data_IF_259680893929
#
_entry.id   IF_259680893929
#
_cell.length_a   1.000
_cell.length_b   1.000
_cell.length_c   1.000
_cell.angle_alpha   90.00
_cell.angle_beta   90.00
_cell.angle_gamma   90.00
#
_symmetry.space_group_name_H-M   'P 1'
#
loop_
_entity.id
_entity.type
_entity.pdbx_description
1 polymer ?
#
# COMPACT_ATOMS: atom_id res chain seq x y z
N UNK A 1 -15.37 1.86 -2.68
CA UNK A 1 -15.49 2.84 -1.83
C UNK A 1 -14.69 3.87 -3.22
N UNK A 2 -15.42 5.05 -3.31
CA UNK A 2 -15.12 6.04 -4.30
C UNK A 2 -13.71 6.90 -3.29
N UNK A 3 -13.18 7.96 -4.02
CA UNK A 3 -12.30 8.62 -3.45
C UNK A 3 -13.26 9.48 -2.65
N UNK A 4 -14.01 10.28 -3.26
CA UNK A 4 -14.74 10.93 -2.41
C UNK A 4 -15.56 10.62 -1.38
N UNK A 5 -15.84 9.44 -1.00
CA UNK A 5 -16.15 8.61 -0.04
C UNK A 5 -15.39 8.78 0.80
N UNK A 6 -13.91 8.36 0.89
CA UNK A 6 -13.00 8.56 2.04
C UNK A 6 -12.43 9.67 2.25
N UNK A 7 -12.54 10.75 1.46
CA UNK A 7 -12.93 12.02 1.36
C UNK A 7 -13.81 12.72 2.64
N UNK A 8 -14.94 12.24 2.60
CA UNK A 8 -16.06 12.78 3.88
C UNK A 8 -15.82 12.46 4.68
N UNK A 9 -15.32 10.54 4.59
CA UNK A 9 -15.08 9.99 6.30
C UNK A 9 -13.64 10.11 6.97
N UNK A 10 -12.92 11.04 6.28
CA UNK A 10 -11.58 11.97 6.61
C UNK A 10 -12.01 13.26 7.45
N UNK A 11 -13.03 13.73 7.09
CA UNK A 11 -13.28 14.98 7.17
C UNK A 11 -14.14 14.73 8.56
N UNK A 12 -14.91 13.12 8.85
CA UNK A 12 -15.27 13.00 10.03
C UNK A 12 -14.02 12.57 10.84
N UNK A 13 -12.89 12.28 10.99
CA UNK A 13 -11.71 11.67 11.48
C UNK A 13 -11.79 10.46 11.96
N UNK A 14 -12.41 9.78 10.44
CA UNK A 14 -12.55 8.37 10.08
C UNK A 14 -11.32 8.09 9.41
N UNK A 15 -9.96 6.84 10.04
CA UNK A 15 -9.35 6.10 9.11
C UNK A 15 -9.32 5.67 8.59
N UNK A 16 -8.60 5.61 7.20
CA UNK A 16 -9.25 4.19 6.35
C UNK A 16 -7.67 4.13 5.89
N UNK A 17 -6.91 2.69 5.82
CA UNK A 17 -6.74 1.62 5.25
C UNK A 17 -6.62 1.65 3.71
N UNK A 18 -5.82 2.17 2.64
CA UNK A 18 -6.24 1.83 1.28
C UNK A 18 -6.96 0.57 0.65
N UNK A 19 -7.49 -0.35 0.11
CA UNK A 19 -7.83 -1.75 -0.21
C UNK A 19 -6.57 -2.37 -0.60
N UNK A 20 -5.92 -1.71 -1.84
CA UNK A 20 -4.61 -2.35 -2.16
C UNK A 20 -3.48 -2.57 -1.35
N UNK A 21 -3.66 -2.28 -0.11
CA UNK A 21 -2.68 -1.81 0.87
C UNK A 21 -2.88 -3.52 1.87
N UNK A 22 -3.94 -3.18 2.36
CA UNK A 22 -4.70 -4.01 2.94
C UNK A 22 -4.87 -5.77 2.81
N UNK A 23 -5.23 -5.42 1.30
CA UNK A 23 -5.59 -6.88 0.74
C UNK A 23 -4.30 -7.93 -0.01
N UNK A 24 -2.50 -6.56 0.05
CA UNK A 24 -1.82 -7.04 -0.48
C UNK A 24 -0.94 -8.35 -0.12
N UNK A 25 -1.91 -9.33 1.07
CA UNK A 25 -1.11 -10.12 1.71
C UNK A 25 -1.35 -11.77 0.46
N UNK A 26 -2.25 -11.56 -0.10
CA UNK A 26 -2.56 -12.49 -1.25
C UNK A 26 -1.21 -12.88 -2.42
N UNK A 27 -1.10 -11.09 -2.50
CA UNK A 27 0.06 -11.07 -4.09
C UNK A 27 1.40 -11.46 -3.50
N UNK A 28 1.64 -11.17 -2.10
CA UNK A 28 2.89 -11.24 -1.55
C UNK A 28 3.39 -12.71 -1.53
N UNK A 29 2.04 -13.94 -0.86
CA UNK A 29 2.30 -14.94 -1.23
C UNK A 29 2.22 -15.52 -2.14
N UNK A 30 1.49 -15.32 -3.09
CA UNK A 30 1.82 -15.61 -4.15
C UNK A 30 2.81 -15.46 -5.11
N UNK A 31 3.62 -13.95 -4.72
CA UNK A 31 4.65 -13.94 -5.07
C UNK A 31 6.07 -15.03 -4.44
N UNK A 32 6.16 -15.00 -2.90
CA UNK A 32 6.69 -16.27 -2.30
C UNK A 32 6.39 -17.45 -2.83
N UNK A 33 5.54 -17.93 -3.00
CA UNK A 33 5.00 -19.52 -4.20
C UNK A 33 5.76 -19.09 -5.52
N UNK A 34 5.82 -18.36 -6.03
CA UNK A 34 6.19 -18.26 -7.02
C UNK A 34 8.00 -18.23 -7.37
N UNK A 35 8.51 -17.79 -6.27
CA UNK A 35 9.88 -18.51 -6.29
C UNK A 35 10.82 -19.69 -5.40
N UNK A 36 9.57 -20.22 -5.51
CA UNK A 36 9.76 -21.35 -4.26
C UNK A 36 9.86 -21.80 -2.96
N UNK A 37 9.47 -20.38 -2.31
CA UNK A 37 9.78 -20.54 -0.75
C UNK A 37 8.67 -21.32 -0.04
N UNK A 38 9.11 -21.10 1.38
CA UNK A 38 8.21 -21.79 2.23
C UNK A 38 7.18 -21.13 2.78
N UNK A 39 6.36 -21.84 3.70
CA UNK A 39 5.32 -21.05 4.36
C UNK A 39 5.50 -19.98 5.44
N UNK A 40 6.67 -20.13 6.02
CA UNK A 40 7.50 -19.59 7.41
C UNK A 40 8.24 -18.03 6.59
N UNK A 41 8.57 -18.25 5.26
CA UNK A 41 8.91 -17.30 4.33
C UNK A 41 7.76 -16.14 4.21
N UNK A 42 6.70 -16.89 3.91
CA UNK A 42 5.49 -16.53 3.32
C UNK A 42 4.30 -15.62 4.11
N UNK A 43 5.19 -15.93 5.77
CA UNK A 43 4.31 -15.01 6.34
C UNK A 43 5.20 -14.25 6.97
N UNK A 44 6.52 -14.55 6.79
CA UNK A 44 7.64 -13.47 7.09
C UNK A 44 7.11 -11.81 6.61
N UNK A 45 7.66 -12.37 5.08
CA UNK A 45 7.39 -11.61 4.17
C UNK A 45 5.90 -10.77 3.80
N UNK A 46 4.60 -11.05 4.30
CA UNK A 46 3.55 -10.37 4.36
C UNK A 46 3.75 -9.97 5.57
N UNK A 47 4.22 -10.43 7.07
CA UNK A 47 4.05 -9.33 7.99
C UNK A 47 5.17 -8.05 7.40
N UNK A 48 6.34 -7.81 7.54
CA UNK A 48 6.81 -7.27 6.90
C UNK A 48 7.06 -6.64 6.17
N UNK A 49 5.97 -6.40 4.60
CA UNK A 49 5.45 -5.94 3.82
C UNK A 49 4.72 -5.42 4.28
N UNK A 50 3.78 -5.94 4.78
CA UNK A 50 2.17 -5.35 4.92
C UNK A 50 2.56 -3.84 6.29
N UNK A 51 3.06 -4.33 7.36
CA UNK A 51 3.33 -3.38 8.16
C UNK A 51 4.58 -1.98 7.94
N UNK A 52 5.42 -2.28 6.85
CA UNK A 52 6.37 -1.03 6.53
C UNK A 52 5.05 -0.19 5.23
N UNK A 53 4.82 -1.35 4.65
CA UNK A 53 4.09 -0.25 3.66
C UNK A 53 2.99 0.39 3.87
N UNK A 54 1.81 0.12 5.15
CA UNK A 54 0.99 0.70 5.65
C UNK A 54 1.73 2.03 6.63
N UNK A 55 3.20 1.74 7.43
CA UNK A 55 3.35 3.08 8.18
C UNK A 55 3.67 3.96 7.50
N UNK A 56 4.81 3.85 5.92
CA UNK A 56 5.12 4.51 5.16
C UNK A 56 3.70 5.77 4.45
N UNK A 57 2.77 5.22 4.02
CA UNK A 57 1.12 5.48 3.82
C UNK A 57 0.73 6.70 4.63
N UNK A 58 0.66 5.88 5.70
CA UNK A 58 0.18 6.91 7.06
C UNK A 58 1.37 7.97 7.42
N UNK A 59 2.48 7.25 7.36
CA UNK A 59 3.45 8.30 7.71
C UNK A 59 3.38 9.76 6.46
N UNK A 60 3.34 9.42 5.07
CA UNK A 60 3.33 10.25 4.14
C UNK A 60 2.01 10.84 3.87
N UNK A 61 0.74 10.48 4.47
CA UNK A 61 -0.48 10.87 4.23
C UNK A 61 -0.61 12.08 5.50
N UNK A 62 0.27 11.79 6.56
CA UNK A 62 0.21 12.68 7.79
C UNK A 62 1.07 14.12 7.51
N UNK A 63 2.17 13.64 6.96
CA UNK A 63 3.27 14.59 6.62
C UNK A 63 2.50 15.59 5.51
N UNK A 64 1.73 15.41 4.48
CA UNK A 64 1.21 16.02 3.22
C UNK A 64 -0.38 16.51 3.57
N UNK A 65 -1.04 16.13 4.44
CA UNK A 65 -1.90 16.73 4.77
C UNK A 65 -3.40 16.07 3.70
N UNK A 66 -2.94 14.64 3.32
CA UNK A 66 -3.49 14.45 2.30
C UNK A 66 -4.60 12.89 2.87
N UNK A 67 -5.71 12.52 1.87
CA UNK A 67 -5.63 10.91 2.46
C UNK A 67 -4.85 9.69 2.95
N UNK A 68 -5.03 8.72 3.10
CA UNK A 68 -4.01 7.57 2.66
C UNK A 68 -3.95 6.89 1.39
N UNK A 69 -5.33 7.28 0.77
CA UNK A 69 -5.34 6.73 -0.99
C UNK A 69 -4.44 7.89 -1.51
N UNK A 70 -4.68 9.23 -1.80
CA UNK A 70 -3.74 9.70 -2.32
C UNK A 70 -2.41 9.41 -1.82
N UNK A 71 -1.73 9.97 -0.66
CA UNK A 71 -0.47 9.07 -0.33
C UNK A 71 -0.10 7.41 -1.35
N UNK A 72 -0.74 6.47 -0.84
CA UNK A 72 -0.27 5.38 -1.29
C UNK A 72 -0.39 5.56 -2.91
N UNK A 73 -1.64 6.10 -3.63
CA UNK A 73 -1.07 5.86 -5.05
C UNK A 73 0.32 6.74 -5.61
N UNK A 74 0.76 7.24 -5.02
CA UNK A 74 1.94 8.23 -5.35
C UNK A 74 2.89 8.04 -5.17
N UNK A 75 3.26 7.22 -3.81
CA UNK A 75 3.78 6.05 -3.84
C UNK A 75 4.42 5.20 -4.42
N UNK A 76 2.90 3.79 -5.00
CA UNK A 76 3.08 3.37 -6.30
C UNK A 76 3.19 3.54 -7.51
N UNK A 77 2.75 5.03 -7.78
CA UNK A 77 3.11 5.25 -8.98
C UNK A 77 5.04 5.65 -9.21
N UNK A 78 5.85 6.53 -8.39
CA UNK A 78 6.71 7.04 -7.73
C UNK A 78 7.65 5.80 -7.85
N UNK A 79 7.16 4.49 -7.12
CA UNK A 79 7.89 2.99 -7.44
C UNK A 79 8.00 2.48 -9.03
N UNK A 80 7.02 2.27 -9.31
CA UNK A 80 6.65 2.16 -11.17
C UNK A 80 7.65 3.08 -12.01
N UNK A 81 7.55 4.70 -11.97
CA UNK A 81 8.20 5.55 -12.63
C UNK A 81 9.68 5.39 -12.47
N UNK A 82 10.35 5.17 -11.33
CA UNK A 82 11.71 5.12 -10.90
C UNK A 82 12.04 3.69 -11.63
N UNK A 83 11.62 2.44 -11.79
CA UNK A 83 11.96 1.47 -13.15
C UNK A 83 11.44 1.11 -14.25
N UNK A 84 10.37 1.83 -14.71
CA UNK A 84 9.98 2.11 -16.23
C UNK A 84 10.60 3.53 -17.16
N UNK A 85 11.55 2.91 -17.64
CA UNK A 85 12.51 3.25 -19.14
C UNK A 85 11.69 3.81 -19.69
N UNK A 86 10.36 3.87 -19.86
CA UNK A 86 9.45 4.09 -20.90
C UNK A 86 8.24 4.69 -20.86
N UNK A 87 7.94 5.14 -19.73
CA UNK A 87 6.35 5.56 -18.70
C UNK A 87 7.53 7.48 -18.83
N UNK A 88 6.20 8.40 -19.98
CA UNK A 88 6.44 9.00 -20.01
C UNK A 88 5.78 9.75 -18.79
#
# INVERSE_FOLDING_TARGET
MTQECEEQLAKQGILIVPDFVANAGGVISSYVEYIGGTEKEMFRMVEDKITKNTALVLEKAEKENVIPRVAALEIAKARVKKKCKTCR
#
